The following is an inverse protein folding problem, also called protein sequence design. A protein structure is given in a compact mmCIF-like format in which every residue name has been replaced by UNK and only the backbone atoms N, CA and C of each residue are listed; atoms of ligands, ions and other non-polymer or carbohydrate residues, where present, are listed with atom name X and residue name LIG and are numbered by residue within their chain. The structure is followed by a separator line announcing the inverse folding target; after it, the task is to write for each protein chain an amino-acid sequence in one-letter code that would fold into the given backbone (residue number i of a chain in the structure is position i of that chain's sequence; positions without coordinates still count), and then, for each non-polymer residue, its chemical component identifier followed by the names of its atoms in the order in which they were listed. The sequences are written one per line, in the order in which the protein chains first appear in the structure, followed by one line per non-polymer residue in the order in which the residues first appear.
data_IF_493255383105
#
_entry.id   IF_493255383105
#
_cell.length_a   1.000
_cell.length_b   1.000
_cell.length_c   1.000
_cell.angle_alpha   90.00
_cell.angle_beta   90.00
_cell.angle_gamma   90.00
#
_symmetry.space_group_name_H-M   'P 1'
#
loop_
_entity.id
_entity.type
_entity.pdbx_description
1 polymer ?
#
# COMPACT_ATOMS: atom_id res chain seq x y z
N UNK A 1 19.58 14.10 -1.66
CA UNK A 1 17.59 13.71 -1.86
C UNK A 1 17.21 14.53 -1.17
N UNK A 2 16.03 14.76 -1.23
CA UNK A 2 15.11 16.01 0.09
C UNK A 2 14.88 14.87 1.26
N UNK A 3 15.16 15.52 2.32
CA UNK A 3 14.68 14.82 3.72
C UNK A 3 13.63 14.26 3.68
N UNK A 4 13.21 12.91 4.09
CA UNK A 4 12.27 12.29 4.74
C UNK A 4 11.19 12.72 4.78
N UNK A 5 11.16 13.93 6.05
CA UNK A 5 10.14 14.82 6.44
C UNK A 5 9.63 15.61 5.39
N UNK A 6 10.36 16.20 4.76
CA UNK A 6 9.61 16.88 3.78
C UNK A 6 8.99 16.47 2.39
N UNK A 7 9.54 15.15 2.59
CA UNK A 7 8.61 14.27 1.57
C UNK A 7 7.42 13.94 2.21
N UNK A 8 7.72 13.23 3.40
CA UNK A 8 6.43 12.93 4.17
C UNK A 8 5.19 14.14 3.65
N UNK A 9 5.96 15.29 4.20
CA UNK A 9 4.60 16.71 4.33
C UNK A 9 4.27 17.00 3.39
N UNK A 10 5.14 16.84 1.71
CA UNK A 10 4.21 17.17 0.70
C UNK A 10 3.76 16.36 -0.13
N UNK A 11 4.18 14.39 0.27
CA UNK A 11 3.01 13.54 -0.13
C UNK A 11 1.44 13.98 0.68
N UNK A 12 1.70 13.92 2.14
CA UNK A 12 0.52 14.16 2.86
C UNK A 12 -0.50 15.15 2.47
N UNK A 13 -0.01 16.66 2.00
CA UNK A 13 -0.62 17.52 1.33
C UNK A 13 -1.37 16.99 0.55
N UNK A 14 -0.31 16.66 -0.90
CA UNK A 14 -0.82 16.45 -1.77
C UNK A 14 -2.70 15.46 -1.48
N UNK A 15 -2.11 13.95 -1.03
CA UNK A 15 -3.09 13.39 -0.84
C UNK A 15 -4.29 13.97 0.03
N UNK A 16 -3.96 14.61 0.87
CA UNK A 16 -5.42 15.71 1.44
C UNK A 16 -6.17 16.67 0.52
N UNK A 17 -5.03 16.84 -0.18
CA UNK A 17 -5.63 17.93 -1.21
C UNK A 17 -6.94 16.92 -2.34
N UNK A 18 -5.88 15.63 -3.06
CA UNK A 18 -6.51 14.64 -3.18
C UNK A 18 -8.02 14.27 -2.52
N UNK A 19 -7.99 14.17 -1.20
CA UNK A 19 -9.41 13.67 -0.76
C UNK A 19 -10.29 14.43 -0.58
N UNK A 20 -10.09 16.13 -0.64
CA UNK A 20 -10.99 17.17 -1.03
C UNK A 20 -12.10 16.55 -1.85
N UNK A 21 -11.83 15.76 -2.81
CA UNK A 21 -12.41 15.76 -4.52
C UNK A 21 -13.25 14.34 -4.23
N UNK A 22 -12.91 14.03 -2.98
CA UNK A 22 -13.41 12.18 -2.86
C UNK A 22 -12.59 11.11 -2.25
N UNK A 23 -12.83 10.17 -1.62
CA UNK A 23 -12.16 9.00 -1.29
C UNK A 23 -11.07 8.81 -2.46
N UNK A 24 -9.75 8.75 -1.58
CA UNK A 24 -8.86 8.31 -2.77
C UNK A 24 -8.08 6.95 -2.34
N UNK A 25 -7.43 6.12 -3.12
CA UNK A 25 -7.10 4.70 -2.90
C UNK A 25 -5.45 4.77 -3.71
N UNK A 26 -4.83 4.75 -2.89
CA UNK A 26 -3.22 4.55 -3.16
C UNK A 26 -2.65 3.26 -3.44
N UNK A 27 -2.30 2.83 -4.53
CA UNK A 27 -2.03 1.39 -4.65
C UNK A 27 -0.82 0.89 -4.77
N UNK A 28 -0.09 0.21 -3.94
CA UNK A 28 1.47 0.11 -4.36
C UNK A 28 1.59 -1.50 -4.66
N UNK A 29 2.01 -1.66 -5.74
CA UNK A 29 2.59 -2.48 -6.28
C UNK A 29 3.66 -3.66 -5.89
N UNK A 30 4.39 -4.88 -5.57
CA UNK A 30 5.49 -5.48 -5.80
C UNK A 30 6.14 -4.21 -4.15
N UNK A 31 5.02 -4.27 -2.84
CA UNK A 31 5.96 -3.38 -2.14
C UNK A 31 6.79 -3.79 -1.46
N UNK A 32 7.84 -5.20 -1.44
CA UNK A 32 8.79 -5.23 -1.16
C UNK A 32 9.79 -4.62 -1.64
N UNK A 33 9.76 -4.20 -2.63
CA UNK A 33 11.17 -3.19 -3.40
C UNK A 33 10.95 -1.63 -3.22
N UNK A 34 9.97 -1.41 -2.25
CA UNK A 34 10.09 -0.15 -1.78
C UNK A 34 11.11 0.46 -0.89
N UNK A 35 11.82 1.42 -1.15
CA UNK A 35 12.65 2.09 -0.20
C UNK A 35 12.51 2.23 1.03
N UNK A 36 13.65 2.49 2.31
CA UNK A 36 12.84 2.68 3.74
C UNK A 36 12.44 4.15 3.58
N UNK A 37 12.79 5.22 2.87
CA UNK A 37 12.30 6.35 2.56
C UNK A 37 10.68 6.47 2.41
N UNK A 38 10.53 5.99 1.72
CA UNK A 38 9.24 5.88 0.84
C UNK A 38 7.98 4.55 1.93
N UNK A 39 8.59 3.72 2.41
CA UNK A 39 7.89 2.66 3.72
C UNK A 39 7.59 4.18 5.19
N UNK A 40 8.52 4.96 5.33
CA UNK A 40 7.89 5.61 6.04
C UNK A 40 7.56 6.39 5.88
N UNK A 41 7.04 7.33 4.63
CA UNK A 41 6.05 7.98 4.40
C UNK A 41 4.70 7.76 3.86
N UNK A 42 4.82 6.11 3.43
CA UNK A 42 3.80 5.49 3.52
C UNK A 42 2.72 5.26 5.12
N UNK A 43 3.90 4.80 5.66
CA UNK A 43 3.32 4.57 7.50
C UNK A 43 3.00 5.75 8.12
N UNK A 44 3.70 7.27 7.80
CA UNK A 44 2.95 8.17 8.34
C UNK A 44 1.73 8.56 7.98
N UNK A 45 1.38 8.20 6.38
CA UNK A 45 -0.05 8.63 6.44
C UNK A 45 -1.13 7.53 6.07
N UNK A 46 -1.05 6.54 6.39
CA UNK A 46 -1.44 5.87 6.96
C UNK A 46 -2.11 5.60 8.38
N UNK A 47 -0.75 6.05 9.07
CA UNK A 47 -1.83 6.84 10.58
C UNK A 47 -2.36 7.75 10.88
N UNK A 48 -2.97 8.77 9.35
CA UNK A 48 -3.54 9.43 9.12
C UNK A 48 -5.23 9.26 8.91
N UNK A 49 -5.59 7.80 8.95
CA UNK A 49 -6.51 7.66 7.80
C UNK A 49 -7.65 7.60 8.63
N UNK A 50 -7.71 7.76 9.81
CA UNK A 50 -9.41 8.32 10.38
C UNK A 50 -9.16 10.00 9.89
N UNK A 51 -8.83 10.64 9.94
CA UNK A 51 -8.54 12.68 9.38
C UNK A 51 -9.17 12.50 8.11
N UNK A 52 -8.72 11.56 7.03
CA UNK A 52 -9.21 11.55 5.56
C UNK A 52 -9.32 10.28 4.89
N UNK A 53 -10.50 10.37 4.23
CA UNK A 53 -10.62 9.44 2.95
C UNK A 53 -9.71 8.92 2.26
N UNK A 54 -8.85 8.20 2.64
CA UNK A 54 -7.64 7.47 2.11
C UNK A 54 -7.63 5.68 2.63
N UNK A 55 -7.62 5.13 1.73
CA UNK A 55 -7.03 3.83 1.48
C UNK A 55 -5.82 3.46 1.03
N UNK A 56 -4.46 2.86 1.42
CA UNK A 56 -3.29 2.58 1.08
C UNK A 56 -3.45 0.96 0.98
N UNK A 57 -3.29 0.37 -0.22
CA UNK A 57 -3.64 -1.04 -0.40
C UNK A 57 -1.97 -1.40 -0.86
N UNK A 58 -1.59 -2.28 -0.01
CA UNK A 58 0.15 -2.92 -0.30
C UNK A 58 -0.58 -4.66 -0.98
N UNK A 59 0.46 -4.40 -2.20
CA UNK A 59 0.98 -5.86 -2.71
C UNK A 59 1.99 -6.33 -2.40
N UNK A 60 2.18 -7.30 -2.11
CA UNK A 60 3.57 -8.25 -1.52
C UNK A 60 3.52 -9.39 -1.56
N UNK A 61 4.51 -10.25 -2.00
CA UNK A 61 4.68 -11.05 -1.75
C UNK A 61 5.15 -12.02 -0.80
N UNK A 62 4.55 -13.65 -0.53
CA UNK A 62 4.03 -14.32 0.85
C UNK A 62 5.37 -14.83 1.69
N UNK A 63 6.73 -14.56 0.22
CA UNK A 63 8.06 -15.00 1.71
C UNK A 63 8.59 -13.78 1.46
N UNK A 64 9.43 -14.02 2.79
CA UNK A 64 10.18 -13.87 3.81
C UNK A 64 10.66 -12.47 3.76
N UNK A 65 9.94 -11.98 3.69
CA UNK A 65 10.48 -10.06 3.77
C UNK A 65 9.75 -8.93 4.70
N UNK A 66 10.17 -9.50 5.61
CA UNK A 66 9.39 -8.38 6.89
C UNK A 66 9.03 -7.15 5.97
N UNK A 67 8.04 -6.59 6.57
CA UNK A 67 7.57 -4.87 6.16
C UNK A 67 8.82 -4.58 6.77
N UNK A 68 9.94 -3.97 6.24
CA UNK A 68 10.67 -3.19 6.76
C UNK A 68 10.49 -1.83 6.79
N UNK A 69 10.72 -0.87 7.60
CA UNK A 69 10.30 -0.90 9.15
C UNK A 69 9.58 -1.44 9.45
N UNK A 70 9.49 -2.64 10.68
CA UNK A 70 7.62 -2.94 11.00
C UNK A 70 6.77 -1.48 11.50
N UNK A 71 5.98 -1.95 10.67
CA UNK A 71 5.11 -1.04 10.64
C UNK A 71 3.81 -1.26 11.86
N UNK A 72 4.33 -0.74 12.98
CA UNK A 72 2.55 -0.44 13.84
C UNK A 72 1.92 0.21 13.16
N UNK A 73 0.34 -0.25 12.50
CA UNK A 73 -0.44 0.29 12.55
C UNK A 73 -1.66 0.34 13.48
N UNK A 74 -2.51 1.34 13.71
CA UNK A 74 -3.56 0.74 14.38
C UNK A 74 -4.27 -0.38 14.45
N UNK A 75 -4.60 -0.98 15.56
CA UNK A 75 -5.36 -2.28 15.49
C UNK A 75 -6.67 -1.61 14.63
N UNK A 76 -7.12 -2.64 13.99
CA UNK A 76 -8.48 -2.22 13.11
C UNK A 76 -8.31 -1.45 11.77
N UNK A 77 -7.46 -0.65 11.49
CA UNK A 77 -7.11 0.04 10.40
C UNK A 77 -6.46 -1.24 9.07
N UNK A 78 -6.14 -2.12 9.35
CA UNK A 78 -5.43 -2.86 8.71
C UNK A 78 -6.51 -3.99 8.56
N UNK A 79 -7.02 -4.42 6.37
CA UNK A 79 -7.15 -5.61 6.51
C UNK A 79 -5.78 -6.81 5.67
N UNK A 80 -5.74 -7.68 5.83
CA UNK A 80 -4.57 -8.30 5.41
C UNK A 80 -5.98 -9.47 3.98
N UNK A 81 -4.85 -9.45 2.95
CA UNK A 81 -6.11 -10.66 2.14
C UNK A 81 -4.43 -11.56 1.57
N UNK A 82 -4.83 -12.83 2.17
CA UNK A 82 -4.13 -13.52 1.80
C UNK A 82 -4.42 -14.27 -0.43
N UNK A 83 -4.00 -14.14 -1.26
CA UNK A 83 -4.23 -14.14 -2.26
C UNK A 83 -3.45 -15.83 -2.16
N UNK A 84 -3.65 -16.79 -2.54
CA UNK A 84 -3.29 -18.26 -3.12
C UNK A 84 -2.39 -18.25 -4.43
N UNK A 85 -1.84 -19.33 -4.52
CA UNK A 85 -1.20 -19.56 -5.99
C UNK A 85 -2.69 -20.16 -6.96
N UNK A 86 -2.62 -19.80 -7.98
CA UNK A 86 -3.31 -20.41 -9.00
C UNK A 86 -3.02 -21.86 -8.90
N UNK A 87 -4.33 -22.58 -8.97
CA UNK A 87 -4.03 -24.34 -9.30
C UNK A 87 -3.82 -24.15 -10.95
N UNK A 88 -3.54 -25.41 -11.14
CA UNK A 88 -3.25 -25.30 -12.98
C UNK A 88 -4.23 -25.57 -13.66
N UNK A 89 -5.90 -25.64 -13.09
CA UNK A 89 -7.27 -25.89 -13.90
C UNK A 89 -7.49 -24.60 -13.80
N UNK A 90 -7.26 -23.33 -12.70
CA UNK A 90 -7.43 -22.07 -12.45
C UNK A 90 -6.75 -21.49 -13.40
N UNK A 91 -5.74 -21.46 -14.03
CA UNK A 91 -4.69 -21.15 -14.69
C UNK A 91 -5.00 -21.51 -15.82
N UNK A 92 -5.10 -22.41 -16.61
CA UNK A 92 -6.21 -22.70 -17.97
C UNK A 92 -7.33 -22.15 -17.85
N UNK A 93 -8.63 -21.82 -17.06
CA UNK A 93 -8.77 -20.82 -17.21
C UNK A 93 -9.00 -19.52 -17.25
N UNK A 94 -8.24 -18.90 -16.62
CA UNK A 94 -7.71 -17.62 -16.78
C UNK A 94 -7.16 -17.28 -18.29
N UNK A 95 -6.35 -18.27 -18.72
CA UNK A 95 -5.40 -18.46 -19.61
C UNK A 95 -6.59 -18.58 -21.38
N UNK A 96 -7.31 -18.79 -21.36
CA UNK A 96 -8.26 -19.48 -22.15
C UNK A 96 -9.22 -18.02 -22.10
N UNK A 97 -9.58 -17.24 -20.99
CA UNK A 97 -10.40 -15.95 -21.24
C UNK A 97 -9.17 -15.30 -21.90
N UNK A 98 -8.23 -14.72 -21.64
CA UNK A 98 -7.60 -13.99 -22.14
C UNK A 98 -6.83 -14.13 -23.79
N UNK A 99 -6.65 -14.70 -24.35
CA UNK A 99 -6.28 -15.54 -25.34
C UNK A 99 -7.65 -15.94 -26.78
#
# INVERSE_FOLDING_TARGET
GMPVPVLSRRLGRRLADLTVAGPVVVLLDDFHHCDEASVRVLAHQAHRGAEQPLLVVVAQRPAGQPLWPPMTLPPGDVATVDLAAFTEPEVAEVAAAWW
#
